data_IF_530519338100
#
_entry.id   IF_530519338100
#
_cell.length_a   1.000
_cell.length_b   1.000
_cell.length_c   1.000
_cell.angle_alpha   90.00
_cell.angle_beta   90.00
_cell.angle_gamma   90.00
#
_symmetry.space_group_name_H-M   'P 1'
#
loop_
_entity.id
_entity.type
_entity.pdbx_description
1 polymer ?
#
# COMPACT_ATOMS: atom_id res chain seq x y z
N UNK A 1 -20.34 44.69 -20.31
CA UNK A 1 -18.79 44.44 -18.74
C UNK A 1 -19.25 43.94 -17.54
N UNK A 2 -19.94 44.03 -17.29
CA UNK A 2 -20.36 43.30 -15.78
C UNK A 2 -20.76 41.82 -16.24
N UNK A 3 -21.60 41.60 -17.11
CA UNK A 3 -22.62 40.20 -17.49
C UNK A 3 -20.63 39.10 -17.54
N UNK A 4 -20.07 39.74 -18.93
CA UNK A 4 -19.20 38.99 -18.88
C UNK A 4 -18.07 38.83 -17.72
N UNK A 5 -18.51 39.45 -16.76
CA UNK A 5 -16.91 39.30 -15.55
C UNK A 5 -18.40 38.31 -14.56
N UNK A 6 -19.51 38.55 -14.59
CA UNK A 6 -20.37 37.23 -13.69
C UNK A 6 -20.26 36.18 -14.38
N UNK A 7 -20.18 36.17 -15.66
CA UNK A 7 -19.99 34.92 -16.61
C UNK A 7 -18.79 33.97 -16.34
N UNK A 8 -17.86 34.64 -16.58
CA UNK A 8 -16.19 34.37 -15.83
C UNK A 8 -16.26 33.89 -14.68
N UNK A 9 -16.92 34.23 -13.67
CA UNK A 9 -16.68 34.31 -12.07
C UNK A 9 -17.40 32.61 -12.01
N UNK A 10 -18.74 32.39 -12.70
CA UNK A 10 -19.21 31.55 -12.70
C UNK A 10 -19.34 29.81 -12.87
N UNK A 11 -17.96 30.52 -14.29
CA UNK A 11 -17.19 29.17 -14.72
C UNK A 11 -15.93 29.17 -13.89
N UNK A 12 -15.83 30.07 -13.34
CA UNK A 12 -14.40 29.65 -12.15
C UNK A 12 -14.68 28.55 -11.22
N UNK A 13 -16.04 29.01 -10.59
CA UNK A 13 -16.56 28.03 -9.50
C UNK A 13 -16.84 26.14 -9.89
N UNK A 14 -17.21 26.19 -11.55
CA UNK A 14 -17.76 24.98 -12.07
C UNK A 14 -16.45 23.88 -11.79
N UNK A 15 -15.09 24.90 -11.97
CA UNK A 15 -13.83 24.34 -12.66
C UNK A 15 -13.35 23.44 -11.11
N UNK A 16 -13.92 23.82 -10.01
CA UNK A 16 -13.51 23.25 -8.69
C UNK A 16 -14.41 21.57 -8.50
N UNK A 17 -14.05 21.09 -9.37
CA UNK A 17 -14.16 19.38 -8.92
C UNK A 17 -12.89 18.92 -9.18
N UNK A 18 -11.17 19.29 -8.33
CA UNK A 18 -10.38 18.88 -8.39
C UNK A 18 -10.81 17.47 -7.20
N UNK A 19 -11.25 16.27 -7.67
CA UNK A 19 -11.58 15.20 -6.71
C UNK A 19 -10.08 14.51 -6.38
N UNK A 20 -9.53 15.20 -5.19
CA UNK A 20 -8.22 14.47 -4.45
C UNK A 20 -8.72 13.25 -4.13
N UNK A 21 -8.89 12.11 -5.24
CA UNK A 21 -8.71 11.04 -5.33
C UNK A 21 -7.12 10.16 -5.00
N UNK A 22 -6.89 9.69 -4.34
CA UNK A 22 -5.56 9.43 -3.71
C UNK A 22 -5.05 8.60 -4.81
N UNK A 23 -4.27 8.97 -5.39
CA UNK A 23 -3.77 8.21 -6.78
C UNK A 23 -2.45 7.86 -5.98
N UNK A 24 -2.65 6.21 -5.98
CA UNK A 24 -1.79 5.87 -5.57
C UNK A 24 -0.98 5.63 -7.03
N UNK A 25 0.20 6.44 -7.33
CA UNK A 25 1.18 6.92 -8.42
C UNK A 25 2.30 5.72 -8.10
N UNK A 26 2.18 4.25 -8.89
CA UNK A 26 3.31 3.49 -9.00
C UNK A 26 3.45 3.48 -10.52
N UNK A 27 5.03 3.00 -9.88
CA UNK A 27 5.91 3.50 -11.79
C UNK A 27 5.12 2.20 -12.90
N UNK A 28 4.45 2.51 -13.87
CA UNK A 28 4.22 1.78 -15.04
C UNK A 28 4.66 0.68 -15.26
N UNK A 29 4.09 -0.70 -15.57
CA UNK A 29 4.65 -2.22 -15.34
C UNK A 29 5.04 -2.62 -14.49
N UNK A 30 6.20 -1.95 -13.38
CA UNK A 30 7.03 -1.97 -12.61
C UNK A 30 5.80 -3.33 -11.46
N UNK A 31 7.20 -4.36 -11.02
CA UNK A 31 6.58 -4.78 -9.74
C UNK A 31 7.79 -4.15 -8.71
N UNK A 32 7.13 -3.96 -7.50
CA UNK A 32 8.07 -3.70 -6.26
C UNK A 32 7.04 -4.74 -4.84
N UNK A 33 8.03 -3.82 -4.07
CA UNK A 33 7.34 -4.80 -2.15
C UNK A 33 7.00 -3.47 -1.61
N UNK A 34 5.71 -4.26 -1.21
CA UNK A 34 4.97 -3.65 0.51
C UNK A 34 4.93 -4.27 0.97
N UNK A 35 5.96 -4.00 2.07
CA UNK A 35 5.94 -4.95 3.40
C UNK A 35 6.47 -6.14 2.71
N UNK A 36 6.24 -7.33 2.76
CA UNK A 36 6.23 -8.54 2.67
C UNK A 36 5.66 -8.78 1.51
N UNK A 37 4.39 -8.17 0.91
CA UNK A 37 4.06 -8.53 -0.35
C UNK A 37 4.93 -7.71 -1.45
N UNK A 38 4.58 -8.70 -2.41
CA UNK A 38 4.77 -8.33 -3.56
C UNK A 38 3.40 -7.60 -4.66
N UNK A 39 3.68 -6.34 -5.71
CA UNK A 39 3.01 -5.86 -5.85
C UNK A 39 3.16 -5.43 -7.36
N UNK A 40 1.87 -5.42 -8.14
CA UNK A 40 2.25 -5.11 -9.66
C UNK A 40 1.83 -3.96 -10.08
N UNK A 41 2.08 -2.85 -10.60
CA UNK A 41 1.60 -1.73 -11.31
C UNK A 41 0.74 -2.08 -12.43
N UNK A 42 -0.25 -1.18 -12.82
CA UNK A 42 -1.11 -1.60 -14.21
C UNK A 42 -0.20 -0.71 -14.81
N UNK A 43 -0.56 -0.58 -16.02
CA UNK A 43 0.21 0.27 -17.37
C UNK A 43 0.01 1.61 -17.11
N UNK A 44 -0.97 2.31 -16.64
CA UNK A 44 -1.83 3.38 -16.24
C UNK A 44 -0.74 4.21 -14.71
N UNK A 45 -0.33 3.61 -14.08
CA UNK A 45 0.42 3.83 -12.77
C UNK A 45 -0.51 4.06 -12.17
N UNK A 46 -1.65 3.44 -12.21
CA UNK A 46 -2.89 4.38 -10.94
C UNK A 46 -4.14 3.04 -10.03
N UNK A 47 -3.11 1.75 -10.74
CA UNK A 47 -3.74 0.70 -9.87
C UNK A 47 -2.40 0.01 -9.61
N UNK A 48 -2.70 -0.69 -8.73
CA UNK A 48 -1.68 -2.07 -8.11
C UNK A 48 -2.78 -3.03 -7.39
N UNK A 49 -2.42 -4.22 -7.73
CA UNK A 49 -2.01 -5.62 -7.39
C UNK A 49 -1.21 -5.97 -5.97
N UNK A 50 -1.54 -6.54 -4.93
CA UNK A 50 -0.89 -6.55 -4.69
C UNK A 50 -1.01 -8.47 -3.71
N UNK A 51 0.20 -9.55 -3.97
CA UNK A 51 -0.26 -10.17 -2.77
C UNK A 51 -0.76 -10.47 -2.18
N UNK A 52 -1.20 -11.13 -0.89
CA UNK A 52 -2.15 -11.29 0.57
C UNK A 52 -1.56 -12.40 1.61
N UNK A 53 0.00 -11.60 1.50
CA UNK A 53 0.77 -12.08 2.82
C UNK A 53 0.29 -11.82 3.88
N UNK A 54 0.23 -11.94 5.13
CA UNK A 54 0.38 -11.78 6.31
C UNK A 54 2.20 -10.96 6.85
N UNK A 55 2.23 -9.66 7.07
CA UNK A 55 3.54 -8.72 6.78
C UNK A 55 3.65 -8.38 8.51
N UNK A 56 4.08 -8.89 9.28
CA UNK A 56 4.29 -8.58 10.58
C UNK A 56 5.42 -6.99 10.89
N UNK A 57 4.76 -6.62 11.06
CA UNK A 57 5.39 -4.54 10.96
C UNK A 57 6.26 -4.53 11.82
N UNK A 58 6.55 -5.64 12.57
CA UNK A 58 7.87 -5.44 13.37
C UNK A 58 9.10 -6.12 12.94
N UNK A 59 8.61 -6.75 11.58
CA UNK A 59 9.98 -7.43 11.10
C UNK A 59 10.33 -6.12 9.19
N UNK A 60 9.15 -6.24 8.67
CA UNK A 60 9.12 -5.77 7.44
C UNK A 60 8.63 -4.06 7.76
N UNK A 61 9.59 -3.15 6.64
CA UNK A 61 9.53 -1.72 6.23
C UNK A 61 8.44 -2.08 5.36
N UNK A 62 7.79 -0.52 4.83
CA UNK A 62 7.05 -0.38 3.86
C UNK A 62 7.72 -0.48 2.63
N UNK A 63 8.60 -0.60 2.29
CA UNK A 63 9.54 -1.16 1.15
C UNK A 63 9.86 -2.02 1.15
N UNK A 64 9.48 -2.97 1.96
CA UNK A 64 9.92 -4.76 1.87
C UNK A 64 10.94 -5.00 2.43
N UNK A 65 12.11 -3.73 2.48
CA UNK A 65 13.64 -4.52 3.64
C UNK A 65 13.09 -4.98 4.85
N UNK A 66 14.18 -5.28 5.07
CA UNK A 66 14.06 -6.30 6.96
C UNK A 66 14.07 -4.77 7.85
N UNK A 67 13.68 -4.54 8.64
CA UNK A 67 13.92 -4.21 10.31
C UNK A 67 15.52 -4.60 10.54
N UNK A 68 16.03 -3.84 10.95
CA UNK A 68 17.51 -4.11 11.14
C UNK A 68 17.75 -4.69 12.51
N UNK A 69 18.58 -5.48 13.03
CA UNK A 69 18.42 -6.62 13.05
C UNK A 69 17.26 -7.62 13.23
N UNK A 70 16.07 -8.64 12.21
CA UNK A 70 15.50 -9.70 12.64
C UNK A 70 15.90 -10.25 14.09
N UNK A 71 15.45 -10.13 15.14
CA UNK A 71 15.56 -11.17 16.32
C UNK A 71 15.50 -12.36 15.76
N UNK A 72 15.72 -12.95 14.92
CA UNK A 72 14.67 -14.13 14.71
C UNK A 72 14.89 -15.26 15.64
N UNK A 73 16.18 -15.34 16.33
CA UNK A 73 15.47 -15.70 17.79
C UNK A 73 14.94 -15.24 19.14
N UNK A 74 14.52 -14.34 18.36
CA UNK A 74 13.60 -13.31 20.10
C UNK A 74 12.17 -13.51 19.24
N UNK A 75 11.79 -13.68 18.62
CA UNK A 75 10.29 -14.35 17.95
C UNK A 75 9.96 -15.81 17.88
N UNK A 76 11.19 -16.58 17.42
CA UNK A 76 10.97 -17.95 17.95
C UNK A 76 10.65 -18.67 19.57
N UNK A 77 11.01 -17.44 20.19
CA UNK A 77 10.62 -17.78 21.60
C UNK A 77 8.94 -17.27 21.90
N UNK A 78 8.47 -16.51 20.66
CA UNK A 78 6.79 -15.68 21.41
C UNK A 78 6.08 -16.26 20.43
N UNK A 79 6.44 -16.99 19.30
CA UNK A 79 5.27 -18.05 18.94
C UNK A 79 5.07 -19.65 19.88
N UNK A 80 3.86 -19.76 20.09
CA UNK A 80 3.80 -21.09 20.18
C UNK A 80 4.65 -21.96 19.91
N UNK A 81 5.22 -23.05 19.68
CA UNK A 81 6.25 -24.08 19.42
C UNK A 81 4.96 -24.63 18.65
N UNK A 82 5.04 -24.83 17.19
CA UNK A 82 3.78 -25.65 17.18
C UNK A 82 3.37 -26.99 17.69
N UNK A 83 2.22 -27.06 17.24
CA UNK A 83 1.42 -28.04 18.20
C UNK A 83 1.62 -29.28 17.31
N UNK A 84 2.82 -30.20 17.64
CA UNK A 84 3.09 -31.78 17.01
C UNK A 84 2.81 -32.04 18.24
N UNK A 85 1.77 -32.59 18.44
CA UNK A 85 1.09 -33.95 19.44
C UNK A 85 0.36 -34.75 18.61
N UNK A 86 1.13 -35.26 17.81
CA UNK A 86 0.87 -36.90 17.80
C UNK A 86 0.79 -37.61 19.33
N UNK A 87 -0.38 -38.19 19.65
CA UNK A 87 -0.32 -39.57 20.37
C UNK A 87 -1.45 -38.69 21.65
N UNK A 88 -2.69 -38.75 21.27
CA UNK A 88 -3.45 -39.52 22.39
C UNK A 88 -5.13 -39.54 21.77
N UNK A 89 -5.25 -40.25 20.82
CA UNK A 89 -7.54 -40.83 20.72
C UNK A 89 -6.88 -42.08 20.32
#
# INVERSE_FOLDING_TARGET
MYFTSIFVLLLAIICISDADEVEIKCTPKMNFKFYCNTCWCSEEGTIRICTKKYCPEDIFNKDGTLKSPPNIHQKMKILPKGISNIHNL
#
